data_IF_060066633891
#
_entry.id   IF_060066633891
#
_cell.length_a   1.000
_cell.length_b   1.000
_cell.length_c   1.000
_cell.angle_alpha   90.00
_cell.angle_beta   90.00
_cell.angle_gamma   90.00
#
_symmetry.space_group_name_H-M   'P 1'
#
loop_
_entity.id
_entity.type
_entity.pdbx_description
1 polymer ?
#
# COMPACT_ATOMS: atom_id res chain seq x y z
N UNK A 1 5.33 2.58 0.20
CA UNK A 1 5.60 2.61 -1.00
C UNK A 1 6.57 1.89 -1.72
N UNK A 2 6.88 1.68 -2.46
CA UNK A 2 8.31 0.56 -3.06
C UNK A 2 8.71 0.90 -4.48
N UNK A 3 9.64 0.99 -4.74
CA UNK A 3 9.92 1.20 -6.02
C UNK A 3 10.86 -0.09 -6.62
N UNK A 4 10.68 -0.87 -7.38
CA UNK A 4 11.20 -1.90 -7.54
C UNK A 4 11.78 -1.88 -9.00
N UNK A 5 12.83 -2.61 -9.45
CA UNK A 5 13.47 -2.80 -10.68
C UNK A 5 12.96 -3.76 -11.64
N UNK A 6 11.70 -4.66 -12.22
CA UNK A 6 11.26 -5.59 -12.26
C UNK A 6 10.86 -4.93 -14.17
N UNK A 7 10.57 -5.21 -14.86
CA UNK A 7 10.13 -5.04 -15.95
C UNK A 7 8.33 -4.34 -15.80
N UNK A 8 7.94 -4.84 -15.03
CA UNK A 8 6.43 -4.11 -14.94
C UNK A 8 6.83 -2.84 -14.11
N UNK A 9 7.24 -2.50 -12.89
CA UNK A 9 7.96 -1.68 -12.55
C UNK A 9 8.17 -0.62 -13.56
N UNK A 10 9.44 -0.70 -14.00
CA UNK A 10 9.99 0.15 -15.63
C UNK A 10 8.89 0.87 -16.26
N UNK A 11 7.92 -0.56 -17.02
CA UNK A 11 6.90 0.38 -17.60
C UNK A 11 5.65 1.36 -16.85
N UNK A 12 5.51 0.75 -15.58
CA UNK A 12 4.36 1.49 -14.88
C UNK A 12 5.33 3.16 -14.35
N UNK A 13 6.25 3.12 -14.16
CA UNK A 13 6.90 4.34 -13.65
C UNK A 13 7.37 5.20 -15.26
N UNK A 14 7.88 4.50 -15.77
CA UNK A 14 8.23 5.09 -17.40
C UNK A 14 6.67 5.82 -18.01
N UNK A 15 5.57 5.06 -18.18
CA UNK A 15 4.79 5.26 -18.14
C UNK A 15 3.79 6.65 -17.59
N UNK A 16 4.10 6.80 -16.49
CA UNK A 16 3.39 7.39 -15.26
C UNK A 16 3.85 8.35 -15.07
N UNK A 17 5.97 8.76 -15.26
CA UNK A 17 6.34 9.69 -14.32
C UNK A 17 6.30 9.44 -13.06
N UNK A 18 5.16 8.70 -12.36
CA UNK A 18 5.45 8.20 -11.15
C UNK A 18 7.01 7.77 -10.15
N UNK A 19 7.15 8.07 -9.29
CA UNK A 19 8.33 7.76 -8.33
C UNK A 19 8.08 6.12 -7.87
N UNK A 20 7.05 5.44 -7.74
CA UNK A 20 6.70 4.18 -7.15
C UNK A 20 5.64 3.39 -8.07
N UNK A 21 6.09 2.41 -7.82
CA UNK A 21 5.40 0.90 -9.09
C UNK A 21 4.73 0.37 -7.99
N UNK A 22 4.79 0.22 -6.86
CA UNK A 22 4.26 -1.00 -5.90
C UNK A 22 3.88 0.20 -4.26
N UNK A 23 2.28 -0.01 -3.99
CA UNK A 23 1.65 -0.02 -2.71
C UNK A 23 1.26 -1.25 -2.01
N UNK A 24 1.84 -0.70 -0.28
CA UNK A 24 1.52 -1.94 0.69
C UNK A 24 0.99 -1.51 1.30
N UNK A 25 0.26 -1.73 2.77
CA UNK A 25 -0.57 -1.03 3.72
C UNK A 25 -0.19 -2.13 5.13
N UNK A 26 0.47 -1.61 6.27
CA UNK A 26 0.68 -2.55 7.17
C UNK A 26 -0.67 -1.91 8.29
N UNK A 27 -0.82 -2.16 9.80
CA UNK A 27 -1.26 -1.61 10.21
C UNK A 27 -0.80 -1.56 11.64
N UNK A 28 0.50 -1.81 11.34
CA UNK A 28 1.80 -1.53 12.44
C UNK A 28 2.70 -0.98 11.98
N UNK A 29 3.53 -0.36 12.77
CA UNK A 29 4.60 0.52 12.68
C UNK A 29 6.14 -0.49 12.47
N UNK A 30 6.02 -1.64 12.77
CA UNK A 30 6.89 -2.46 12.51
C UNK A 30 6.93 -3.11 10.88
N UNK A 31 6.00 -3.17 10.29
CA UNK A 31 5.47 -3.24 8.83
C UNK A 31 5.35 -5.12 8.54
N UNK A 32 5.19 -5.47 9.70
CA UNK A 32 5.12 -6.85 9.93
C UNK A 32 3.41 -7.32 10.66
N UNK A 33 2.57 -7.81 9.43
CA UNK A 33 2.22 -7.60 8.28
C UNK A 33 2.49 -6.72 7.21
N UNK A 34 3.07 -6.47 6.36
CA UNK A 34 2.34 -6.03 5.30
C UNK A 34 1.43 -6.65 3.79
N UNK A 35 0.50 -5.66 3.44
CA UNK A 35 -1.01 -6.57 2.91
C UNK A 35 -0.58 -5.72 1.59
N UNK A 36 -0.83 -6.84 0.48
CA UNK A 36 -0.94 -5.95 -1.10
C UNK A 36 -1.76 -6.91 -1.84
N UNK A 37 -1.39 -6.40 -3.45
CA UNK A 37 -1.35 -7.39 -4.48
C UNK A 37 -0.22 -7.40 -5.37
N UNK A 38 0.66 -8.22 -5.15
CA UNK A 38 1.85 -8.34 -6.24
C UNK A 38 2.36 -10.22 -6.32
N UNK A 39 3.23 -10.64 -6.08
CA UNK A 39 4.19 -11.52 -6.67
C UNK A 39 3.64 -12.66 -5.56
N UNK A 40 3.16 -13.87 -5.56
CA UNK A 40 2.81 -14.64 -4.54
C UNK A 40 4.13 -15.45 -4.52
N UNK A 41 4.43 -16.33 -5.68
CA UNK A 41 5.93 -16.92 -5.55
C UNK A 41 6.78 -16.95 -6.58
N UNK A 42 8.30 -17.01 -6.24
CA UNK A 42 8.82 -17.16 -7.50
C UNK A 42 9.63 -18.38 -7.43
N UNK A 43 8.76 -18.63 -8.52
CA UNK A 43 9.20 -20.59 -9.04
C UNK A 43 9.60 -20.52 -10.81
N UNK A 44 11.60 -20.43 -10.29
CA UNK A 44 12.11 -20.07 -11.12
C UNK A 44 11.66 -19.56 -12.50
N UNK A 45 10.46 -20.09 -13.03
CA UNK A 45 10.21 -19.52 -14.33
C UNK A 45 8.69 -18.90 -14.43
N UNK A 46 8.04 -19.73 -13.50
CA UNK A 46 6.09 -18.94 -13.41
C UNK A 46 6.61 -17.61 -11.93
N UNK A 47 5.42 -16.54 -12.24
CA UNK A 47 5.02 -15.83 -10.84
C UNK A 47 3.48 -15.77 -10.52
N UNK A 48 3.61 -16.55 -9.76
CA UNK A 48 1.68 -16.52 -9.10
C UNK A 48 1.59 -15.13 -8.79
N UNK A 49 0.70 -14.37 -9.46
CA UNK A 49 0.04 -12.51 -8.82
C UNK A 49 -0.90 -13.20 -7.79
N UNK A 50 -1.18 -12.44 -7.19
CA UNK A 50 -2.20 -11.87 -6.23
C UNK A 50 -2.23 -11.46 -5.18
N UNK A 51 -3.49 -11.64 -4.26
CA UNK A 51 -3.35 -10.89 -2.39
C UNK A 51 -2.21 -11.78 -1.92
N UNK A 52 -1.02 -10.60 -1.64
CA UNK A 52 0.15 -11.18 -0.47
C UNK A 52 -0.13 -10.81 0.50
N UNK A 53 0.95 -11.56 1.51
CA UNK A 53 1.17 -10.90 2.95
C UNK A 53 2.58 -10.91 3.06
N UNK A 54 3.17 -9.97 3.86
CA UNK A 54 4.70 -9.96 3.64
C UNK A 54 5.30 -9.33 4.81
N UNK A 55 6.69 -9.11 4.62
CA UNK A 55 6.69 -8.33 5.75
C UNK A 55 8.78 -7.77 4.61
N UNK A 56 9.42 -6.67 5.59
CA UNK A 56 10.41 -5.67 4.70
C UNK A 56 11.44 -6.90 4.51
N UNK A 57 11.47 -7.95 5.44
CA UNK A 57 12.75 -8.78 5.37
C UNK A 57 12.52 -9.74 4.46
N UNK A 58 10.79 -9.76 3.38
CA UNK A 58 10.62 -11.19 2.78
C UNK A 58 12.00 -11.12 1.51
N UNK A 59 12.48 -12.37 1.06
CA UNK A 59 12.69 -12.70 -0.44
C UNK A 59 11.93 -12.43 -1.57
N UNK A 60 10.90 -12.20 -1.01
CA UNK A 60 9.65 -11.74 -2.67
C UNK A 60 10.17 -9.76 -2.52
N UNK A 61 10.65 -8.94 -2.36
CA UNK A 61 11.07 -8.15 -2.89
C UNK A 61 12.52 -8.37 -3.69
N UNK A 62 13.05 -9.88 -3.91
CA UNK A 62 14.27 -10.21 -4.73
C UNK A 62 15.76 -9.44 -3.94
N UNK A 63 16.66 -9.70 -4.78
CA UNK A 63 17.85 -9.59 -4.04
C UNK A 63 18.37 -7.87 -4.86
N UNK A 64 17.67 -7.04 -5.60
CA UNK A 64 18.18 -6.08 -5.84
C UNK A 64 17.67 -4.92 -4.63
N UNK A 65 18.09 -3.90 -4.09
CA UNK A 65 17.92 -2.77 -3.85
C UNK A 65 16.55 -2.12 -4.23
N UNK A 66 15.40 -1.97 -2.92
CA UNK A 66 14.18 -1.48 -3.29
C UNK A 66 13.69 -0.40 -2.66
N UNK A 67 13.61 0.79 -3.10
CA UNK A 67 13.90 2.44 -2.18
C UNK A 67 12.29 2.38 -1.87
N UNK A 68 11.87 2.92 -0.96
CA UNK A 68 10.88 2.87 -0.39
C UNK A 68 10.75 4.46 0.85
N UNK A 69 9.45 4.19 0.54
CA UNK A 69 9.20 6.03 1.56
C UNK A 69 7.56 4.93 2.27
N UNK A 70 7.72 5.52 3.34
CA UNK A 70 6.56 5.02 4.70
C UNK A 70 5.38 6.11 4.87
N UNK A 71 4.43 6.20 4.50
CA UNK A 71 3.21 7.19 5.17
C UNK A 71 2.53 6.57 6.16
N UNK A 72 1.82 7.82 6.80
CA UNK A 72 1.09 7.53 8.32
C UNK A 72 -0.12 7.94 7.71
N UNK A 73 -1.11 7.52 8.28
CA UNK A 73 -2.51 7.96 8.35
C UNK A 73 -2.78 8.14 9.57
N UNK A 74 -3.88 8.91 10.03
CA UNK A 74 -4.46 8.50 11.64
C UNK A 74 -5.78 8.59 11.15
N UNK A 75 -6.72 7.70 12.05
CA UNK A 75 -8.01 7.64 11.80
C UNK A 75 -8.48 7.39 13.19
N UNK A 76 -9.86 7.46 13.29
CA UNK A 76 -10.99 7.46 14.84
C UNK A 76 -10.70 5.54 14.69
N UNK A 77 -11.03 5.50 15.78
CA UNK A 77 -11.23 3.51 16.30
C UNK A 77 -12.40 3.29 15.69
N UNK A 78 -13.22 4.01 14.87
CA UNK A 78 -14.73 3.32 14.40
C UNK A 78 -14.12 2.99 12.70
N UNK A 79 -13.37 4.07 12.34
CA UNK A 79 -12.93 3.87 11.33
C UNK A 79 -11.66 3.07 11.05
N UNK A 80 -10.95 2.68 12.33
CA UNK A 80 -9.70 1.26 11.78
C UNK A 80 -10.60 0.74 11.67
N UNK A 81 -11.51 0.11 12.92
CA UNK A 81 -12.43 -0.91 12.88
C UNK A 81 -12.63 -1.21 11.20
N UNK A 82 -13.53 -0.49 11.09
CA UNK A 82 -13.95 -0.32 9.21
C UNK A 82 -13.36 -1.08 8.51
N UNK A 83 -11.96 0.11 8.52
CA UNK A 83 -10.75 -0.95 7.62
C UNK A 83 -10.36 -2.18 7.97
N UNK A 84 -10.24 -2.82 9.26
CA UNK A 84 -9.61 -4.03 9.19
C UNK A 84 -10.78 -5.06 9.24
N UNK A 85 -11.84 -4.66 9.25
CA UNK A 85 -13.34 -5.53 9.11
C UNK A 85 -12.70 -5.46 7.02
N UNK A 86 -13.04 -4.58 6.35
CA UNK A 86 -12.37 -4.80 4.93
C UNK A 86 -11.20 -5.87 4.54
N UNK A 87 -10.29 -5.77 5.29
CA UNK A 87 -9.00 -6.55 5.29
C UNK A 87 -9.53 -7.87 5.75
N UNK A 88 -9.85 -8.35 6.68
CA UNK A 88 -10.34 -9.28 6.71
C UNK A 88 -11.20 -9.92 5.89
N UNK A 89 -12.15 -9.22 5.04
CA UNK A 89 -12.37 -10.03 3.63
C UNK A 89 -12.02 -10.32 3.03
N UNK A 90 -10.36 -9.75 2.17
CA UNK A 90 -9.38 -9.85 1.76
C UNK A 90 -8.55 -11.45 1.92
N UNK A 91 -8.78 -11.52 3.66
CA UNK A 91 -7.51 -12.50 3.88
C UNK A 91 -8.78 -13.35 3.75
N UNK A 92 -9.84 -13.52 3.94
CA UNK A 92 -10.76 -14.88 3.78
C UNK A 92 -11.15 -15.07 2.35
N UNK A 93 -10.84 -14.60 1.34
CA UNK A 93 -10.87 -14.43 -0.02
C UNK A 93 -9.96 -14.70 -0.68
N UNK A 94 -8.80 -14.60 -0.51
CA UNK A 94 -7.22 -14.46 -1.03
C UNK A 94 -6.93 -15.32 -2.66
N UNK A 95 -7.55 -16.57 -2.17
CA UNK A 95 -7.43 -17.32 -2.92
C UNK A 95 -8.10 -17.52 -4.25
N UNK A 96 -9.37 -16.32 -4.07
CA UNK A 96 -10.11 -16.29 -5.05
C UNK A 96 -10.30 -15.43 -5.74
N UNK A 97 -9.54 -14.38 -5.46
CA UNK A 97 -8.98 -13.03 -5.75
C UNK A 97 -7.53 -12.80 -6.76
N UNK A 98 -7.58 -12.72 -8.00
CA UNK A 98 -7.06 -12.21 -9.07
C UNK A 98 -6.41 -10.75 -9.22
N UNK A 99 -4.72 -10.88 -9.87
CA UNK A 99 -4.43 -9.82 -9.90
C UNK A 99 -4.72 -9.35 -11.45
N UNK A 100 -5.47 -8.21 -11.25
CA UNK A 100 -5.74 -7.06 -12.43
C UNK A 100 -4.43 -6.17 -13.65
N UNK A 101 -4.31 -7.21 -14.08
CA UNK A 101 -3.23 -6.59 -15.29
C UNK A 101 -3.62 -5.45 -16.22
N UNK A 102 -5.01 -5.49 -16.60
CA UNK A 102 -6.00 -4.93 -17.66
C UNK A 102 -6.23 -3.49 -16.74
N UNK A 103 -6.54 -4.22 -15.27
CA UNK A 103 -7.31 -2.15 -14.38
C UNK A 103 -5.33 -1.33 -14.38
N UNK A 104 -4.21 -1.75 -14.49
CA UNK A 104 -3.44 -0.94 -14.53
C UNK A 104 -3.26 0.15 -15.63
N UNK A 105 -3.70 -0.95 -16.82
CA UNK A 105 -3.60 0.06 -18.15
C UNK A 105 -4.85 1.00 -18.15
N UNK A 106 -5.83 0.63 -17.59
CA UNK A 106 -7.40 1.06 -17.59
C UNK A 106 -6.85 2.55 -16.50
N UNK A 107 -6.35 2.76 -15.83
CA UNK A 107 -5.93 3.71 -14.93
C UNK A 107 -5.18 5.25 -15.81
N UNK A 108 -4.54 4.47 -16.96
CA UNK A 108 -4.44 5.62 -17.87
C UNK A 108 -4.84 6.52 -18.74
N UNK A 109 -6.42 5.73 -18.79
CA UNK A 109 -7.48 6.14 -19.43
C UNK A 109 -8.15 6.87 -17.92
N UNK A 110 -8.31 6.59 -17.08
CA UNK A 110 -9.31 7.14 -16.17
C UNK A 110 -10.01 6.40 -16.19
N UNK A 111 -10.41 4.81 -16.46
CA UNK A 111 -11.31 4.02 -16.48
C UNK A 111 -11.23 3.13 -15.03
N UNK A 112 -12.42 3.29 -14.40
CA UNK A 112 -12.47 2.46 -13.18
C UNK A 112 -12.96 1.07 -13.35
N UNK A 113 -12.38 0.48 -12.56
CA UNK A 113 -12.82 -0.78 -12.21
C UNK A 113 -13.90 -1.45 -11.72
N UNK A 114 -14.55 -2.09 -12.43
CA UNK A 114 -16.09 -2.62 -11.87
C UNK A 114 -16.14 -3.81 -11.19
N UNK A 115 -14.70 -4.56 -11.66
CA UNK A 115 -14.68 -6.12 -10.43
C UNK A 115 -14.62 -6.00 -9.69
N UNK A 116 -14.95 -6.78 -8.43
CA UNK A 116 -14.88 -7.13 -7.16
C UNK A 116 -13.74 -8.26 -6.88
N UNK A 117 -13.20 -9.09 -8.26
CA UNK A 117 -12.81 -10.34 -8.12
C UNK A 117 -10.94 -9.90 -8.69
N UNK A 118 -10.77 -8.61 -9.08
CA UNK A 118 -9.50 -8.71 -9.82
C UNK A 118 -8.94 -7.21 -9.37
N UNK A 119 -7.70 -7.27 -8.73
CA UNK A 119 -7.14 -6.20 -7.55
C UNK A 119 -5.52 -5.69 -8.36
N UNK A 120 -5.16 -4.55 -8.18
CA UNK A 120 -3.90 -4.54 -8.19
C UNK A 120 -3.10 -3.47 -7.00
N UNK A 121 -1.88 -2.91 -6.54
CA UNK A 121 -1.53 -3.13 -5.54
C UNK A 121 -2.36 -1.79 -4.55
N UNK A 122 -2.24 -0.73 -5.84
CA UNK A 122 -2.76 0.90 -4.96
C UNK A 122 -4.16 0.36 -4.91
N UNK A 123 -4.85 -0.02 -5.88
CA UNK A 123 -6.28 0.16 -5.34
C UNK A 123 -6.70 -0.85 -4.58
N UNK A 124 -5.93 -1.77 -3.99
CA UNK A 124 -6.23 -2.59 -2.85
C UNK A 124 -6.00 -1.47 -1.99
N UNK A 125 -4.89 -0.85 -1.69
CA UNK A 125 -4.48 0.22 -0.54
C UNK A 125 -5.75 1.05 -0.38
N UNK A 126 -6.50 1.83 -1.86
CA UNK A 126 -7.14 2.75 -1.77
C UNK A 126 -8.79 2.55 -1.20
N UNK A 127 -8.71 1.27 -1.50
CA UNK A 127 -9.93 0.37 -1.21
C UNK A 127 -10.10 0.52 0.35
N UNK A 128 -8.83 -0.18 1.27
CA UNK A 128 -8.97 -0.67 2.32
C UNK A 128 -8.66 1.40 2.87
N UNK A 129 -7.71 2.20 2.52
CA UNK A 129 -7.96 3.67 3.27
C UNK A 129 -9.61 4.08 3.18
N UNK A 130 -10.37 3.78 1.95
CA UNK A 130 -11.78 4.38 1.94
C UNK A 130 -12.70 3.96 2.65
N UNK A 131 -12.53 3.28 3.50
CA UNK A 131 -13.66 2.51 4.78
C UNK A 131 -13.01 3.82 5.98
N UNK A 132 -12.41 4.50 5.78
CA UNK A 132 -11.98 5.21 6.53
C UNK A 132 -11.74 6.78 6.91
N UNK A 133 -11.48 6.86 5.67
CA UNK A 133 -11.28 8.07 5.18
C UNK A 133 -11.57 8.69 3.90
N UNK A 134 -12.11 10.40 3.52
CA UNK A 134 -12.73 10.76 2.79
C UNK A 134 -12.24 10.34 1.00
N UNK A 135 -12.24 9.86 0.11
CA UNK A 135 -11.64 9.92 -0.79
C UNK A 135 -11.84 10.13 -2.36
N UNK A 136 -11.19 11.58 -3.41
CA UNK A 136 -11.41 12.36 -4.40
C UNK A 136 -11.92 11.84 -5.06
N UNK A 137 -11.51 10.28 -5.53
CA UNK A 137 -11.74 9.83 -6.31
C UNK A 137 -11.94 7.95 -6.30
N UNK A 138 -12.69 7.47 -7.33
CA UNK A 138 -12.64 6.14 -7.01
C UNK A 138 -11.70 5.24 -6.49
N UNK A 139 -11.34 4.21 -5.51
CA UNK A 139 -10.42 3.66 -5.20
C UNK A 139 -9.25 2.95 -6.65
N UNK A 140 -10.29 2.30 -7.50
CA UNK A 140 -9.34 2.05 -8.70
C UNK A 140 -8.80 2.70 -9.48
N UNK A 141 -8.81 4.20 -9.13
CA UNK A 141 -7.93 4.87 -10.04
C UNK A 141 -6.68 5.46 -9.55
N UNK A 142 -6.39 4.88 -7.91
CA UNK A 142 -5.25 5.30 -7.54
C UNK A 142 -3.86 4.85 -8.22
N UNK A 143 -3.05 5.46 -8.45
CA UNK A 143 -1.76 5.26 -8.82
C UNK A 143 -0.87 4.88 -7.29
N UNK A 144 0.23 4.42 -7.05
CA UNK A 144 0.98 4.13 -5.50
C UNK A 144 1.41 5.50 -5.58
N UNK A 145 1.81 6.21 -6.48
CA UNK A 145 2.29 7.79 -5.88
C UNK A 145 1.54 8.97 -5.82
N UNK A 146 -0.61 8.58 -5.93
CA UNK A 146 -1.03 9.58 -5.94
C UNK A 146 -1.96 8.65 -4.22
N UNK A 147 -1.59 7.67 -3.76
CA UNK A 147 -2.21 7.54 -2.11
C UNK A 147 -1.46 8.37 -1.40
N UNK A 148 -0.38 8.87 -1.38
CA UNK A 148 0.51 9.98 -0.54
C UNK A 148 -0.85 11.53 -0.67
N UNK A 149 -1.15 11.64 -1.47
CA UNK A 149 -2.42 12.80 -1.74
C UNK A 149 -3.69 12.52 -0.95
N UNK A 150 -3.78 11.62 0.06
CA UNK A 150 -5.42 10.85 1.20
C UNK A 150 -5.09 11.88 1.94
N UNK A 151 -5.97 12.93 2.10
CA UNK A 151 -5.77 13.64 3.18
C UNK A 151 -5.70 12.73 4.67
N UNK A 152 -4.95 13.99 5.69
CA UNK A 152 -4.39 13.27 6.37
C UNK A 152 -2.87 12.13 6.74
N UNK A 153 -2.51 12.26 5.41
CA UNK A 153 -1.39 11.20 5.55
C UNK A 153 -0.30 11.88 5.59
N UNK A 154 0.69 11.63 6.15
CA UNK A 154 2.00 12.29 6.38
C UNK A 154 3.09 11.18 6.30
N UNK A 155 4.41 11.86 5.32
CA UNK A 155 5.37 10.85 4.84
C UNK A 155 6.27 10.86 6.43
N UNK A 156 6.47 9.40 7.07
CA UNK A 156 7.10 8.90 7.95
C UNK A 156 8.64 8.88 8.05
N UNK A 157 8.88 8.31 7.18
CA UNK A 157 10.33 8.29 7.00
C UNK A 157 10.59 7.60 5.04
N UNK A 158 11.84 7.68 5.12
CA UNK A 158 11.83 6.94 3.31
C UNK A 158 13.57 5.95 3.65
N UNK A 159 13.78 5.33 2.85
CA UNK A 159 15.19 4.13 3.07
C UNK A 159 15.21 3.90 1.09
N UNK A 160 16.82 3.64 1.08
CA UNK A 160 16.93 3.16 -0.56
C UNK A 160 17.06 1.64 -0.57
N UNK A 161 16.95 0.84 0.50
CA UNK A 161 16.49 -0.31 0.72
C UNK A 161 15.22 -0.85 1.58
N UNK A 162 14.58 -1.68 1.05
CA UNK A 162 13.77 -2.23 2.22
C UNK A 162 14.09 -3.23 2.92
N UNK A 163 15.56 -3.88 2.41
CA UNK A 163 15.74 -4.56 3.35
C UNK A 163 16.70 -3.89 4.84
N UNK A 164 16.79 -3.07 4.61
CA UNK A 164 17.90 -1.97 5.37
C UNK A 164 16.19 -1.72 6.67
N UNK A 165 15.03 -2.14 6.09
CA UNK A 165 14.62 -1.23 6.93
C UNK A 165 14.49 -1.74 8.09
N UNK A 166 14.48 -0.68 9.43
CA UNK A 166 14.29 -0.80 11.17
C UNK A 166 13.33 -0.64 11.94
N UNK A 167 13.30 -1.72 12.50
CA UNK A 167 11.93 -1.52 12.98
C UNK A 167 11.56 -0.39 14.10
N UNK A 168 13.04 -0.68 14.70
CA UNK A 168 13.10 0.61 15.81
C UNK A 168 13.21 2.02 15.70
N UNK A 169 13.91 2.78 14.37
CA UNK A 169 13.86 3.14 14.05
C UNK A 169 12.26 4.03 13.26
N UNK A 170 11.48 3.00 12.50
CA UNK A 170 10.37 3.17 12.61
C UNK A 170 9.38 3.26 13.22
N UNK A 171 9.33 2.71 14.38
CA UNK A 171 8.89 3.30 15.75
C UNK A 171 8.68 4.57 16.39
N UNK A 172 9.97 5.17 16.55
CA UNK A 172 10.49 6.03 16.90
C UNK A 172 10.08 7.38 15.61
N UNK A 173 10.65 6.98 14.53
CA UNK A 173 9.47 8.16 13.34
C UNK A 173 8.43 8.35 13.88
N UNK A 174 7.24 6.71 13.97
CA UNK A 174 5.56 7.54 14.03
C UNK A 174 5.72 7.61 15.52
N UNK A 175 6.61 7.58 16.39
CA UNK A 175 5.88 8.67 17.84
C UNK A 175 5.75 9.83 17.93
N UNK A 176 7.58 9.98 16.35
CA UNK A 176 7.60 11.86 16.25
C UNK A 176 6.38 12.48 15.53
N UNK A 177 5.71 11.50 14.70
CA UNK A 177 4.29 11.64 13.20
C UNK A 177 3.44 12.22 14.70
N UNK A 178 3.32 11.22 15.40
CA UNK A 178 1.87 11.18 16.32
C UNK A 178 1.85 12.02 17.23
N UNK A 179 3.54 12.82 17.55
CA UNK A 179 2.81 13.87 18.51
C UNK A 179 2.94 15.07 17.97
N UNK A 180 3.35 15.23 16.41
CA UNK A 180 3.03 16.52 15.87
C UNK A 180 1.63 16.85 15.99
N UNK A 181 1.92 18.22 16.36
CA UNK A 181 0.69 19.66 16.53
C UNK A 181 -0.72 19.00 15.34
N UNK A 182 -0.29 18.97 14.40
CA UNK A 182 -1.55 19.13 13.25
C UNK A 182 -1.89 17.22 13.32
N UNK A 183 -1.83 16.33 13.93
CA UNK A 183 -2.06 15.28 14.03
C UNK A 183 -3.00 15.42 15.42
N UNK A 184 -2.50 16.03 16.23
CA UNK A 184 -3.09 15.78 17.73
C UNK A 184 -4.76 16.17 17.61
N UNK A 185 -5.09 17.05 16.64
CA UNK A 185 -6.95 17.07 16.25
C UNK A 185 -7.78 16.53 15.78
N UNK A 186 -7.27 15.04 15.18
CA UNK A 186 -7.82 14.03 14.69
C UNK A 186 -7.88 12.74 15.76
N UNK A 187 -7.45 13.09 16.65
CA UNK A 187 -7.35 12.03 17.63
C UNK A 187 -8.07 12.62 18.97
N UNK A 188 -8.78 14.13 19.13
CA UNK A 188 -9.52 14.08 20.15
C UNK A 188 -10.69 14.24 20.12
N UNK A 189 -11.36 13.99 19.40
CA UNK A 189 -13.08 13.74 19.21
C UNK A 189 -13.31 12.22 19.42
N UNK A 190 -13.33 11.71 20.46
CA UNK A 190 -13.34 10.35 20.59
C UNK A 190 -13.10 10.58 22.27
N UNK A 191 -14.60 11.78 22.78
CA UNK A 191 -14.69 11.17 24.37
C UNK A 191 -15.52 11.43 24.52
#
# INVERSE_FOLDING_TARGET
MTLGHTALSKIITGATGDQFSHASISFTPSLNPLYSFGTKKLNGKSRELGFITTDPHSNLWGNTPCSYSLYVTFVNKENYEKMQERLKYFLLNKDSLKYDFPGLVRIFFKVKSTTQKKWFCSRFVAEILSQGKEMEKDPSLYRPDTLKGIGGTCLMMKGDSIHDFDEKEAKAAFEKVKKAPDNATSIVEDK
#
